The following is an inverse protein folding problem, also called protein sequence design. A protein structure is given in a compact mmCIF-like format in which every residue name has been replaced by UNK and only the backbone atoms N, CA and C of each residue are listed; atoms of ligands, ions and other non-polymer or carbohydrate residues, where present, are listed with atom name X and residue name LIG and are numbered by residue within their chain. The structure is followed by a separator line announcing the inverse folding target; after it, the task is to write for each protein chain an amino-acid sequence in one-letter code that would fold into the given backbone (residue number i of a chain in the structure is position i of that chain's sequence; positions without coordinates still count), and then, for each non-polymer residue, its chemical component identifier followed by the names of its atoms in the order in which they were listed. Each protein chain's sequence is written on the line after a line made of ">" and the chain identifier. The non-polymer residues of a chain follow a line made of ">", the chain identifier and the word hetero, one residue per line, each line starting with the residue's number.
data_IF_598091365664
#
_entry.id   IF_598091365664
#
_cell.length_a   1.000
_cell.length_b   1.000
_cell.length_c   1.000
_cell.angle_alpha   90.00
_cell.angle_beta   90.00
_cell.angle_gamma   90.00
#
_symmetry.space_group_name_H-M   'P 1'
#
loop_
_entity.id
_entity.type
_entity.pdbx_description
1 polymer ?
#
# COMPACT_ATOMS: atom_id res chain seq x y z
N UNK A 1 -30.03 38.10 45.44
CA UNK A 1 -30.33 37.19 44.19
C UNK A 1 -29.36 37.18 43.14
N UNK A 2 -29.18 38.84 42.97
CA UNK A 2 -28.27 39.46 41.92
C UNK A 2 -26.46 38.75 42.15
N UNK A 3 -26.23 38.28 43.32
CA UNK A 3 -24.97 37.52 43.30
C UNK A 3 -24.99 36.90 42.69
N UNK A 4 -25.92 35.31 43.24
CA UNK A 4 -25.65 34.06 42.25
C UNK A 4 -25.96 33.79 40.85
N UNK A 5 -26.89 35.06 40.35
CA UNK A 5 -26.66 35.22 38.66
C UNK A 5 -25.77 35.51 38.36
N UNK A 6 -24.90 36.61 38.67
CA UNK A 6 -23.19 37.16 38.50
C UNK A 6 -22.68 35.96 38.68
N UNK A 7 -22.34 34.82 39.55
CA UNK A 7 -21.52 33.62 39.95
C UNK A 7 -21.72 32.95 38.61
N UNK A 8 -23.06 32.08 38.27
CA UNK A 8 -23.25 31.74 37.32
C UNK A 8 -22.77 31.88 36.00
N UNK A 9 -23.08 33.27 35.88
CA UNK A 9 -23.08 33.82 34.57
C UNK A 9 -21.12 33.63 34.22
N UNK A 10 -20.28 34.08 34.93
CA UNK A 10 -19.11 33.71 35.11
C UNK A 10 -18.47 32.54 34.82
N UNK A 11 -19.22 31.61 35.45
CA UNK A 11 -18.70 30.16 35.61
C UNK A 11 -19.03 29.86 34.19
N UNK A 12 -19.80 30.03 33.50
CA UNK A 12 -20.52 29.36 31.91
C UNK A 12 -19.54 30.10 31.28
N UNK A 13 -19.30 31.24 31.02
CA UNK A 13 -18.45 32.13 30.17
C UNK A 13 -17.03 31.34 30.41
N UNK A 14 -15.99 30.97 31.30
CA UNK A 14 -15.52 30.42 31.93
C UNK A 14 -15.44 28.89 31.53
N UNK A 15 -16.08 28.10 31.31
CA UNK A 15 -16.28 27.08 31.01
C UNK A 15 -16.54 26.59 29.47
N UNK A 16 -17.51 27.87 28.46
CA UNK A 16 -17.00 27.90 27.28
C UNK A 16 -15.51 28.55 26.84
N UNK A 17 -14.90 29.29 27.76
CA UNK A 17 -13.65 29.77 27.38
C UNK A 17 -12.96 28.23 27.24
N UNK A 18 -12.85 27.55 28.31
CA UNK A 18 -11.78 26.12 28.46
C UNK A 18 -12.04 25.43 27.38
N UNK A 19 -13.10 25.30 26.89
CA UNK A 19 -13.52 24.09 25.68
C UNK A 19 -13.47 24.50 24.49
N UNK A 20 -12.84 25.96 24.31
CA UNK A 20 -12.70 27.06 22.78
C UNK A 20 -10.96 26.35 22.92
N UNK A 21 -10.72 26.52 24.03
CA UNK A 21 -9.10 26.66 24.44
C UNK A 21 -8.45 25.14 24.26
N UNK A 22 -9.55 24.05 23.88
CA UNK A 22 -9.54 22.27 23.85
C UNK A 22 -9.49 22.03 22.46
N UNK A 23 -9.49 22.72 21.09
CA UNK A 23 -9.50 22.45 20.23
C UNK A 23 -7.85 22.37 18.87
N UNK A 24 -6.71 22.29 19.70
CA UNK A 24 -5.29 22.41 19.71
C UNK A 24 -4.68 20.98 20.36
N UNK A 25 -5.43 20.66 20.65
CA UNK A 25 -4.82 18.72 20.84
C UNK A 25 -4.49 18.08 19.48
N UNK A 26 -3.55 18.36 18.89
CA UNK A 26 -2.50 17.66 18.54
C UNK A 26 -2.38 16.32 18.53
N UNK A 27 -3.35 15.68 18.83
CA UNK A 27 -3.14 14.15 18.60
C UNK A 27 -1.99 13.77 18.05
N UNK A 28 -1.00 13.26 18.89
CA UNK A 28 -0.32 12.37 18.03
C UNK A 28 -0.95 11.18 17.24
N UNK A 29 -1.43 11.58 16.12
CA UNK A 29 -1.29 10.24 15.20
C UNK A 29 -0.26 9.58 15.32
N UNK A 30 -0.16 8.75 16.78
CA UNK A 30 0.71 7.97 16.42
C UNK A 30 0.35 7.60 14.91
N UNK A 31 1.40 7.50 14.03
CA UNK A 31 1.59 6.63 12.64
C UNK A 31 1.14 5.00 13.35
N UNK A 32 -0.06 4.97 12.74
CA UNK A 32 -0.21 3.57 12.85
C UNK A 32 0.97 2.54 12.02
N UNK A 33 1.83 2.01 12.74
CA UNK A 33 2.39 1.31 11.89
C UNK A 33 2.24 -0.48 11.76
N UNK A 34 1.25 -0.47 11.26
CA UNK A 34 1.11 -1.55 10.59
C UNK A 34 1.85 -2.11 10.18
N UNK A 35 1.63 -3.96 10.31
CA UNK A 35 2.85 -3.80 9.18
C UNK A 35 2.16 -5.31 8.72
N UNK A 36 1.44 -6.04 7.57
CA UNK A 36 1.05 -6.71 7.12
C UNK A 36 1.91 -8.28 6.11
N UNK A 37 1.96 -9.09 6.83
CA UNK A 37 2.53 -10.25 5.70
C UNK A 37 1.51 -11.23 5.24
N UNK A 38 1.41 -10.96 3.87
CA UNK A 38 0.42 -11.69 3.11
C UNK A 38 1.36 -12.65 2.33
N UNK A 39 0.82 -14.32 1.97
CA UNK A 39 1.27 -15.34 1.04
C UNK A 39 0.94 -14.74 -0.10
N UNK A 40 1.86 -14.49 -1.09
CA UNK A 40 1.30 -14.77 -2.55
C UNK A 40 1.95 -15.97 -4.01
N UNK A 41 1.26 -16.30 -4.96
CA UNK A 41 1.80 -17.38 -5.35
C UNK A 41 2.09 -16.42 -6.61
N UNK A 42 3.80 -17.48 -6.98
CA UNK A 42 4.74 -16.78 -7.78
C UNK A 42 4.63 -18.23 -8.96
N UNK A 43 4.40 -17.69 -10.04
CA UNK A 43 3.78 -18.78 -11.39
C UNK A 43 4.44 -18.60 -12.69
N UNK A 44 4.97 -19.52 -13.08
CA UNK A 44 5.44 -20.78 -12.40
C UNK A 44 7.21 -20.74 -11.71
N UNK A 45 6.89 -21.42 -10.35
CA UNK A 45 8.44 -21.52 -9.48
C UNK A 45 9.24 -22.56 -10.10
N UNK A 46 10.28 -21.75 -10.98
CA UNK A 46 11.41 -22.19 -11.44
C UNK A 46 12.87 -21.47 -10.80
N UNK A 47 14.13 -22.45 -10.80
CA UNK A 47 15.45 -22.07 -10.60
C UNK A 47 15.74 -21.25 -11.25
N UNK A 48 15.64 -20.96 -12.56
CA UNK A 48 15.84 -19.79 -13.85
C UNK A 48 15.55 -19.91 -14.52
N UNK A 49 15.08 -18.73 -15.19
CA UNK A 49 13.55 -18.04 -16.08
C UNK A 49 14.85 -17.66 -17.25
N UNK A 50 14.02 -17.93 -18.55
CA UNK A 50 14.24 -17.64 -19.75
C UNK A 50 13.57 -15.93 -20.25
N UNK A 51 14.35 -15.62 -21.24
CA UNK A 51 14.26 -14.01 -21.38
C UNK A 51 12.64 -14.60 -22.23
N UNK A 52 11.55 -13.63 -22.18
CA UNK A 52 10.29 -13.86 -22.41
C UNK A 52 9.57 -15.07 -21.76
N UNK A 53 10.04 -15.36 -20.77
CA UNK A 53 9.50 -16.13 -19.88
C UNK A 53 8.14 -15.24 -18.65
N UNK A 54 7.19 -15.03 -18.52
CA UNK A 54 6.41 -14.59 -17.49
C UNK A 54 6.30 -15.12 -16.47
N UNK A 55 6.51 -14.13 -15.72
CA UNK A 55 6.66 -14.60 -14.15
C UNK A 55 5.38 -13.91 -13.49
N UNK A 56 3.97 -14.72 -12.95
CA UNK A 56 3.22 -14.17 -12.53
C UNK A 56 2.99 -14.26 -11.01
N UNK A 57 2.92 -13.21 -10.55
CA UNK A 57 2.58 -12.85 -9.04
C UNK A 57 0.86 -12.54 -8.64
N UNK A 58 0.49 -13.61 -7.98
CA UNK A 58 -0.89 -13.30 -7.63
C UNK A 58 -0.92 -13.29 -6.40
N UNK A 59 -2.07 -12.53 -6.02
CA UNK A 59 -2.67 -12.14 -4.47
C UNK A 59 -4.10 -12.20 -4.58
N UNK A 60 -4.61 -12.92 -3.48
CA UNK A 60 -5.92 -12.79 -3.21
C UNK A 60 -6.78 -13.09 -2.03
N UNK A 61 -7.29 -11.77 -1.72
CA UNK A 61 -7.65 -11.38 0.05
C UNK A 61 -9.15 -11.35 -0.43
N UNK A 62 -9.90 -13.07 0.05
CA UNK A 62 -11.38 -12.69 -0.08
C UNK A 62 -12.35 -12.92 0.86
N UNK A 63 -11.77 -12.74 2.11
CA UNK A 63 -12.51 -12.16 3.15
C UNK A 63 -11.86 -10.71 3.95
N UNK A 64 -11.77 -9.84 3.49
CA UNK A 64 -11.12 -8.60 3.15
C UNK A 64 -10.22 -8.37 4.82
N UNK A 65 -9.94 -8.92 5.06
CA UNK A 65 -8.88 -8.99 6.10
C UNK A 65 -7.18 -9.40 6.05
N UNK A 66 -6.58 -8.15 6.58
CA UNK A 66 -5.30 -8.31 6.72
C UNK A 66 -4.70 -8.41 7.89
N UNK A 67 -3.61 -9.59 8.33
CA UNK A 67 -3.24 -9.85 9.19
C UNK A 67 -1.72 -8.94 9.93
N UNK A 68 -2.04 -8.12 10.92
CA UNK A 68 -0.86 -7.39 11.23
C UNK A 68 -0.41 -7.76 12.17
N UNK A 69 1.14 -8.35 11.30
CA UNK A 69 1.87 -8.78 12.18
C UNK A 69 2.91 -8.62 13.42
N UNK A 70 2.98 -7.32 13.62
CA UNK A 70 3.13 -6.77 14.75
C UNK A 70 1.61 -6.83 16.18
N UNK A 71 0.73 -6.17 15.99
CA UNK A 71 -0.24 -6.41 16.42
C UNK A 71 -0.91 -7.35 17.00
N UNK A 72 -0.47 -8.36 16.26
CA UNK A 72 -1.50 -10.11 15.82
C UNK A 72 -3.22 -10.26 15.57
N UNK A 73 -3.69 -8.71 15.33
CA UNK A 73 -4.91 -8.55 14.47
C UNK A 73 -5.36 -8.86 13.51
N UNK A 74 -6.18 -8.67 13.24
CA UNK A 74 -6.69 -8.81 11.75
C UNK A 74 -7.34 -7.49 11.41
N UNK A 75 -7.30 -7.01 10.61
CA UNK A 75 -8.00 -5.56 10.37
C UNK A 75 -8.68 -5.41 8.73
N UNK A 76 -10.15 -5.46 8.97
CA UNK A 76 -10.55 -4.88 7.98
C UNK A 76 -10.12 -4.02 6.91
N UNK A 77 -10.56 -4.62 5.79
CA UNK A 77 -10.09 -3.65 4.74
C UNK A 77 -11.01 -2.83 3.83
N UNK A 78 -12.51 -2.67 4.51
CA UNK A 78 -13.40 -2.31 3.58
C UNK A 78 -13.68 -0.80 4.14
N UNK A 79 -12.56 0.07 4.54
CA UNK A 79 -12.41 1.36 4.61
C UNK A 79 -11.08 1.62 4.41
N UNK A 80 -10.35 1.26 3.81
CA UNK A 80 -8.90 1.02 3.13
C UNK A 80 -8.52 1.14 1.85
N UNK A 81 -7.87 2.49 1.36
CA UNK A 81 -7.29 1.56 0.14
C UNK A 81 -6.03 1.25 0.46
N UNK A 82 -5.86 0.11 -0.84
CA UNK A 82 -4.37 -0.83 -0.80
C UNK A 82 -4.33 -0.71 -2.17
N UNK A 83 -2.85 -0.32 -1.54
CA UNK A 83 -1.93 -0.15 -2.35
C UNK A 83 -0.41 -1.06 -2.52
N UNK A 84 -0.41 -2.21 -3.82
CA UNK A 84 0.87 -3.35 -4.18
C UNK A 84 1.60 -2.48 -4.83
N UNK A 85 2.71 -2.38 -4.25
CA UNK A 85 3.84 -2.00 -5.01
C UNK A 85 4.66 -3.53 -5.44
N UNK A 86 5.24 -3.46 -6.51
CA UNK A 86 6.61 -4.24 -6.71
C UNK A 86 7.67 -3.82 -7.28
N UNK A 87 8.57 -4.07 -7.05
CA UNK A 87 9.92 -3.21 -7.56
C UNK A 87 10.95 -4.45 -8.21
N UNK A 88 11.60 -4.71 -9.61
CA UNK A 88 12.32 -5.27 -9.75
C UNK A 88 13.57 -4.56 -10.12
N UNK A 89 14.85 -5.01 -9.26
CA UNK A 89 15.90 -4.67 -9.52
C UNK A 89 16.82 -5.18 -10.28
N UNK A 90 17.55 -4.61 -11.27
CA UNK A 90 18.98 -5.79 -11.88
C UNK A 90 20.02 -6.22 -10.70
N UNK A 91 20.12 -7.49 -10.00
CA UNK A 91 21.11 -7.16 -9.48
C UNK A 91 22.43 -8.02 -10.51
N UNK A 92 24.11 -7.06 -9.89
CA UNK A 92 25.14 -6.99 -10.78
C UNK A 92 25.20 -7.62 -12.59
N UNK A 93 25.79 -6.35 -12.72
CA UNK A 93 26.61 -6.32 -13.91
C UNK A 93 25.68 -6.72 -15.29
N UNK A 94 24.02 -6.06 -14.95
CA UNK A 94 23.59 -5.97 -16.29
C UNK A 94 23.84 -4.71 -16.98
N UNK A 95 24.23 -4.47 -18.32
CA UNK A 95 24.55 -3.50 -19.31
C UNK A 95 23.95 -2.26 -18.77
N UNK A 96 24.39 -1.25 -18.41
CA UNK A 96 24.06 0.10 -17.90
C UNK A 96 22.75 0.33 -18.47
N UNK A 97 21.57 0.21 -18.43
CA UNK A 97 20.79 0.46 -19.05
C UNK A 97 19.98 -0.22 -20.36
N UNK A 98 19.80 -1.07 -20.47
CA UNK A 98 19.04 -1.85 -21.66
C UNK A 98 17.52 -0.79 -22.21
N UNK A 99 18.02 -0.31 -23.74
CA UNK A 99 16.86 0.12 -24.34
C UNK A 99 15.18 -0.62 -24.21
N UNK A 100 14.66 -0.22 -23.44
CA UNK A 100 13.02 -0.77 -23.52
C UNK A 100 13.01 -0.97 -21.67
N UNK A 101 14.25 -1.26 -20.74
CA UNK A 101 14.19 -1.78 -19.65
C UNK A 101 14.67 -3.04 -19.19
N UNK A 102 14.80 -3.81 -18.03
CA UNK A 102 14.77 -5.13 -17.60
C UNK A 102 13.63 -5.86 -18.00
N UNK A 103 12.46 -5.20 -17.37
CA UNK A 103 11.10 -6.35 -17.81
C UNK A 103 10.42 -5.58 -17.98
N UNK A 104 9.00 -5.64 -18.05
CA UNK A 104 7.77 -5.37 -18.69
C UNK A 104 6.65 -5.96 -17.37
N UNK A 105 5.95 -5.31 -17.25
CA UNK A 105 4.66 -5.31 -16.69
C UNK A 105 3.25 -6.01 -17.09
N UNK A 106 2.53 -6.68 -17.24
CA UNK A 106 0.98 -6.95 -17.81
C UNK A 106 0.45 -7.13 -16.48
N UNK A 107 -0.68 -6.84 -16.32
CA UNK A 107 -2.00 -7.32 -15.43
C UNK A 107 -3.44 -7.57 -16.17
N UNK A 108 -4.09 -8.50 -15.70
CA UNK A 108 -5.20 -9.20 -16.70
C UNK A 108 -6.36 -8.51 -15.45
N UNK A 109 -5.85 -7.80 -14.61
CA UNK A 109 -6.90 -7.48 -13.56
C UNK A 109 -7.91 -6.41 -14.24
N UNK A 110 -9.02 -6.24 -13.85
CA UNK A 110 -10.01 -5.76 -14.46
C UNK A 110 -10.81 -4.71 -13.30
N UNK A 111 -10.34 -4.89 -12.04
CA UNK A 111 -10.96 -4.34 -10.84
C UNK A 111 -9.78 -3.41 -9.97
N UNK A 112 -8.51 -2.80 -10.87
CA UNK A 112 -7.63 -2.16 -10.33
C UNK A 112 -8.51 -0.46 -10.47
N UNK A 113 -8.43 0.31 -9.60
CA UNK A 113 -8.62 1.63 -9.94
C UNK A 113 -7.58 2.28 -10.06
N UNK A 114 -6.20 2.18 -10.00
CA UNK A 114 -5.23 3.28 -10.65
C UNK A 114 -3.93 1.83 -10.47
N UNK A 115 -3.45 1.76 -11.84
CA UNK A 115 -2.02 1.31 -11.93
C UNK A 115 -1.09 2.29 -12.85
N UNK A 116 0.02 2.25 -11.81
CA UNK A 116 1.36 2.76 -13.16
C UNK A 116 2.32 2.17 -12.94
N UNK A 117 3.52 1.96 -14.53
CA UNK A 117 4.13 1.35 -14.54
C UNK A 117 5.29 1.73 -14.67
N UNK A 118 6.57 1.63 -14.50
CA UNK A 118 7.62 2.92 -14.98
C UNK A 118 8.74 1.03 -14.56
N UNK A 119 9.05 1.08 -16.61
CA UNK A 119 9.98 0.78 -16.66
C UNK A 119 11.41 1.46 -16.93
N UNK A 120 12.41 1.28 -15.88
CA UNK A 120 13.23 2.40 -15.89
C UNK A 120 14.94 1.31 -16.06
N UNK A 121 15.92 2.31 -16.36
CA UNK A 121 17.06 1.71 -16.61
C UNK A 121 17.65 0.96 -15.39
N UNK A 122 17.57 1.05 -14.66
CA UNK A 122 18.06 0.14 -13.40
C UNK A 122 16.70 -0.93 -12.45
N UNK A 123 16.19 -0.14 -12.36
CA UNK A 123 14.48 -0.57 -11.79
C UNK A 123 13.15 -0.34 -12.50
N UNK A 124 12.66 -1.35 -12.70
CA UNK A 124 11.14 -1.54 -13.35
C UNK A 124 10.21 -1.49 -11.65
N UNK A 125 9.23 -0.65 -11.80
CA UNK A 125 8.30 -0.97 -10.73
C UNK A 125 6.76 -0.57 -11.06
N UNK A 126 5.80 -1.99 -10.49
CA UNK A 126 4.42 -1.33 -11.37
C UNK A 126 3.75 -1.11 -9.30
N UNK A 127 3.22 -0.50 -9.75
CA UNK A 127 2.36 0.21 -8.58
C UNK A 127 0.54 -0.16 -8.88
N UNK A 128 -0.47 -0.92 -8.29
CA UNK A 128 -1.78 -1.42 -8.29
C UNK A 128 -2.22 -0.66 -7.08
N UNK A 129 -3.29 0.11 -6.94
CA UNK A 129 -4.27 0.46 -6.64
C UNK A 129 -5.58 -0.36 -6.32
N UNK A 130 -6.04 -0.53 -4.96
CA UNK A 130 -7.57 -1.04 -4.94
C UNK A 130 -7.80 -0.15 -4.22
N UNK A 131 -9.37 0.37 -4.31
CA UNK A 131 -10.15 1.29 -3.09
C UNK A 131 -11.19 -0.19 -2.33
N UNK A 132 -11.86 0.73 -1.57
CA UNK A 132 -12.87 -0.13 -0.67
C UNK A 132 -13.90 -1.05 -1.65
N UNK A 133 -14.07 -0.45 -2.48
CA UNK A 133 -15.20 -1.48 -3.29
C UNK A 133 -14.93 -2.51 -4.18
N UNK A 134 -13.68 -2.67 -3.91
CA UNK A 134 -13.25 -4.38 -5.24
C UNK A 134 -12.77 -5.05 -4.10
N UNK A 135 -12.47 -6.31 -4.72
CA UNK A 135 -11.95 -7.62 -3.95
C UNK A 135 -10.70 -7.48 -4.31
N UNK A 136 -9.80 -7.21 -3.05
CA UNK A 136 -8.43 -7.04 -3.10
C UNK A 136 -7.47 -8.30 -3.54
N UNK A 137 -7.81 -8.70 -4.71
CA UNK A 137 -6.75 -9.78 -5.50
C UNK A 137 -6.26 -8.84 -6.65
N UNK A 138 -4.66 -9.73 -6.76
CA UNK A 138 -4.16 -8.82 -8.01
C UNK A 138 -3.59 -10.30 -8.87
N UNK A 139 -3.33 -9.90 -10.10
CA UNK A 139 -2.44 -10.91 -10.89
C UNK A 139 -1.81 -9.44 -11.66
N UNK A 140 -0.33 -9.89 -11.61
CA UNK A 140 0.53 -9.21 -12.59
C UNK A 140 1.95 -10.08 -12.62
N UNK A 141 1.93 -10.09 -14.28
CA UNK A 141 2.93 -11.13 -15.01
C UNK A 141 4.42 -9.78 -15.48
N UNK A 142 5.26 -10.18 -14.61
CA UNK A 142 6.83 -9.56 -15.10
C UNK A 142 7.42 -10.61 -16.03
N UNK A 143 7.03 -9.95 -17.48
CA UNK A 143 7.63 -10.68 -18.79
C UNK A 143 9.57 -9.81 -18.90
N UNK A 144 10.23 -10.95 -18.49
CA UNK A 144 11.50 -10.83 -18.68
C UNK A 144 12.28 -10.51 -19.98
N UNK A 145 12.87 -9.29 -20.39
CA UNK A 145 13.18 -8.94 -21.56
C UNK A 145 14.93 -8.87 -21.93
N UNK A 146 15.70 -8.77 -20.81
CA UNK A 146 16.80 -8.98 -20.49
C UNK A 146 17.47 -10.16 -19.36
N UNK A 147 18.65 -10.98 -20.05
CA UNK A 147 19.51 -11.56 -19.16
C UNK A 147 20.32 -11.04 -18.22
N UNK A 148 19.89 -11.41 -17.20
CA UNK A 148 21.22 -11.02 -15.30
C UNK A 148 22.46 -12.09 -15.96
N UNK A 149 23.49 -10.92 -16.35
CA UNK A 149 24.74 -11.87 -16.05
C UNK A 149 25.29 -12.34 -14.89
N UNK A 150 25.29 -13.89 -14.38
CA UNK A 150 26.10 -14.08 -13.35
C UNK A 150 27.67 -13.74 -13.47
#
# INVERSE_FOLDING_TARGET
>A
MVNQLKITTTFLLLALLVMALKCDDDYPLEEFKYNFEETVDILPVKKSYKLGDTIWIKYQNSDKRLHDAITKQDILTDSVSLGFNMSFEGTYYSLLYPPGGHCEFITSDRNIDQASSRSGESTAALRLIYGCANTQSFEAGVVLKQRGNL
#
